data_IF_034013631014
#
_entry.id   IF_034013631014
#
_cell.length_a   1.000
_cell.length_b   1.000
_cell.length_c   1.000
_cell.angle_alpha   90.00
_cell.angle_beta   90.00
_cell.angle_gamma   90.00
#
_symmetry.space_group_name_H-M   'P 1'
#
loop_
_entity.id
_entity.type
_entity.pdbx_description
1 polymer ?
#
# COMPACT_ATOMS: atom_id res chain seq x y z
N UNK A 1 28.03 -19.68 12.58
CA UNK A 1 28.01 -18.97 11.97
C UNK A 1 26.51 -18.57 12.01
N UNK A 2 26.45 -16.98 12.64
CA UNK A 2 24.40 -16.31 13.03
C UNK A 2 23.81 -16.95 11.45
N UNK A 3 22.84 -17.48 12.03
CA UNK A 3 21.32 -17.44 10.82
C UNK A 3 21.35 -15.71 10.55
N UNK A 4 21.34 -14.94 9.43
CA UNK A 4 21.25 -14.02 8.89
C UNK A 4 19.40 -13.71 9.02
N UNK A 5 19.59 -12.72 10.39
CA UNK A 5 18.03 -11.83 11.18
C UNK A 5 17.43 -12.23 9.50
N UNK A 6 16.15 -12.93 9.48
CA UNK A 6 14.82 -12.70 8.24
C UNK A 6 13.82 -12.07 9.32
N UNK A 7 13.73 -10.72 8.56
CA UNK A 7 12.70 -9.85 8.77
C UNK A 7 11.69 -11.14 9.21
N UNK A 8 10.85 -10.09 9.96
CA UNK A 8 9.48 -10.87 10.79
C UNK A 8 8.82 -10.97 9.35
N UNK A 9 7.63 -11.46 9.45
CA UNK A 9 6.43 -11.43 8.20
C UNK A 9 6.11 -9.85 8.46
N UNK A 10 6.01 -9.28 9.90
CA UNK A 10 5.60 -8.00 9.50
C UNK A 10 6.66 -6.89 8.87
N UNK A 11 7.83 -7.54 9.15
CA UNK A 11 8.44 -6.26 8.68
C UNK A 11 8.49 -6.19 6.74
N UNK A 12 8.61 -7.61 6.76
CA UNK A 12 8.47 -8.13 5.67
C UNK A 12 7.34 -7.33 4.66
N UNK A 13 6.17 -7.51 5.33
CA UNK A 13 5.26 -7.25 4.33
C UNK A 13 4.76 -5.19 4.14
N UNK A 14 5.69 -4.76 5.42
CA UNK A 14 5.66 -3.06 5.29
C UNK A 14 6.86 -2.82 4.05
N UNK A 15 8.01 -3.64 4.29
CA UNK A 15 9.00 -3.53 2.95
C UNK A 15 8.48 -3.38 1.48
N UNK A 16 7.93 -4.52 1.56
CA UNK A 16 7.39 -4.97 0.12
C UNK A 16 6.32 -4.11 -0.77
N UNK A 17 5.20 -3.19 0.46
CA UNK A 17 4.43 -2.14 0.09
C UNK A 17 5.36 -0.78 -0.34
N UNK A 18 6.10 -0.65 0.97
CA UNK A 18 6.94 0.93 0.59
C UNK A 18 7.83 0.69 -0.88
N UNK A 19 8.39 -0.68 -1.09
CA UNK A 19 8.99 -1.36 -2.59
C UNK A 19 8.10 -1.01 -3.45
N UNK A 20 6.94 -1.75 -3.35
CA UNK A 20 5.88 -1.42 -4.21
C UNK A 20 5.32 -0.27 -4.44
N UNK A 21 5.06 0.91 -3.57
CA UNK A 21 4.79 2.22 -3.80
C UNK A 21 5.92 2.72 -4.91
N UNK A 22 7.25 2.59 -4.68
CA UNK A 22 7.99 3.03 -5.28
C UNK A 22 8.25 2.73 -6.72
N UNK A 23 8.05 1.27 -6.71
CA UNK A 23 8.08 0.80 -8.04
C UNK A 23 6.90 1.62 -9.06
N UNK A 24 5.92 1.87 -8.31
CA UNK A 24 4.45 2.46 -8.37
C UNK A 24 5.00 3.68 -9.38
N UNK A 25 5.53 4.70 -8.44
CA UNK A 25 5.47 5.90 -8.88
C UNK A 25 6.87 6.01 -10.09
N UNK A 26 7.84 5.51 -9.90
CA UNK A 26 9.01 5.79 -10.63
C UNK A 26 9.22 4.72 -11.11
N UNK A 27 8.26 3.73 -11.84
CA UNK A 27 8.58 2.77 -12.96
C UNK A 27 7.06 2.18 -13.65
N UNK A 28 5.93 2.96 -12.93
CA UNK A 28 4.42 2.84 -13.71
C UNK A 28 4.51 1.03 -13.13
N UNK A 29 5.22 0.37 -12.07
CA UNK A 29 5.04 -0.83 -12.28
C UNK A 29 4.40 -1.63 -10.61
N UNK A 30 3.16 -2.38 -11.09
CA UNK A 30 1.91 -2.86 -10.07
C UNK A 30 2.52 -4.23 -9.34
N UNK A 31 3.84 -4.83 -8.22
CA UNK A 31 4.00 -5.96 -8.37
C UNK A 31 3.72 -7.02 -7.15
N UNK A 32 3.12 -6.15 -6.24
CA UNK A 32 2.36 -6.80 -5.27
C UNK A 32 0.81 -6.56 -5.33
N UNK A 33 0.79 -7.84 -4.55
CA UNK A 33 -0.89 -8.47 -4.08
C UNK A 33 -0.50 -8.91 -2.63
N UNK A 34 -1.53 -8.29 -1.70
CA UNK A 34 -1.67 -7.64 -0.48
C UNK A 34 -1.96 -9.19 0.09
N UNK A 35 -3.37 -9.22 -0.76
CA UNK A 35 -4.04 -10.13 -0.22
C UNK A 35 -3.36 -12.05 -0.14
N UNK A 36 -2.34 -11.86 -1.43
CA UNK A 36 -1.78 -13.14 -1.19
C UNK A 36 -0.88 -13.29 -1.03
N UNK A 37 -0.22 -12.49 -0.57
CA UNK A 37 0.41 -12.57 0.93
C UNK A 37 0.12 -12.75 2.12
N UNK A 38 -0.82 -12.18 2.46
CA UNK A 38 -1.50 -12.59 3.89
C UNK A 38 -2.03 -13.57 3.93
N UNK A 39 -2.13 -14.20 2.45
CA UNK A 39 -2.83 -15.68 2.74
C UNK A 39 -2.04 -16.87 2.55
N UNK A 40 -0.86 -16.49 2.14
CA UNK A 40 0.40 -17.21 1.79
C UNK A 40 0.75 -17.65 3.40
N UNK A 41 1.59 -16.01 4.01
CA UNK A 41 1.32 -16.54 6.04
C UNK A 41 0.71 -16.77 6.77
N UNK A 42 -0.78 -16.88 6.27
CA UNK A 42 -1.86 -17.58 6.84
C UNK A 42 -1.78 -16.60 8.17
N UNK A 43 -2.06 -14.81 8.00
CA UNK A 43 -2.23 -14.03 8.71
C UNK A 43 -3.04 -13.95 9.93
N UNK A 44 -2.76 -14.26 11.05
CA UNK A 44 -4.02 -14.00 12.27
C UNK A 44 -4.76 -12.49 11.73
N UNK A 45 -6.19 -12.55 12.97
CA UNK A 45 -6.62 -11.34 13.11
C UNK A 45 -5.62 -10.44 13.78
N UNK A 46 -5.01 -11.09 14.69
CA UNK A 46 -4.19 -9.90 15.23
C UNK A 46 -3.01 -9.64 14.82
N UNK A 47 -2.51 -10.09 13.74
CA UNK A 47 -1.40 -9.51 12.47
C UNK A 47 -1.87 -8.56 12.05
N UNK A 48 -3.39 -8.95 11.33
CA UNK A 48 -3.87 -8.19 10.70
C UNK A 48 -4.52 -6.82 11.49
N UNK A 49 -4.61 -7.01 12.25
CA UNK A 49 -4.69 -5.47 13.38
C UNK A 49 -3.64 -4.64 13.46
N UNK A 50 -2.43 -5.13 14.21
CA UNK A 50 -1.40 -4.74 14.27
C UNK A 50 -0.96 -3.96 12.79
N UNK A 51 -0.92 -4.77 11.65
CA UNK A 51 -0.63 -4.18 10.38
C UNK A 51 -1.78 -2.57 9.87
N UNK A 52 -3.12 -2.95 10.11
CA UNK A 52 -3.65 -1.82 9.86
C UNK A 52 -3.56 -0.53 10.19
N UNK A 53 -2.94 -1.07 12.07
CA UNK A 53 -2.13 0.14 12.76
C UNK A 53 -0.74 0.66 12.50
N UNK A 54 -0.29 0.21 11.28
CA UNK A 54 1.25 0.57 10.99
C UNK A 54 1.10 1.83 10.40
N UNK A 55 2.35 2.51 10.19
CA UNK A 55 2.38 3.59 9.59
C UNK A 55 2.58 3.40 8.47
N UNK A 56 3.13 2.43 7.81
CA UNK A 56 2.50 2.13 6.38
C UNK A 56 1.61 2.04 5.50
N UNK A 57 0.56 1.31 6.29
CA UNK A 57 -0.83 1.09 5.81
C UNK A 57 -1.99 2.54 6.09
N UNK A 58 -1.23 3.30 7.00
CA UNK A 58 -1.65 4.40 7.47
C UNK A 58 -1.15 5.77 5.99
N UNK A 59 0.00 6.00 5.69
CA UNK A 59 0.68 5.69 4.89
C UNK A 59 0.12 5.77 3.10
N UNK A 60 -0.05 4.52 3.18
CA UNK A 60 -0.75 4.51 1.74
C UNK A 60 -2.16 5.09 1.87
N UNK A 61 -3.06 4.22 3.24
CA UNK A 61 -4.33 5.59 3.06
C UNK A 61 -4.12 7.25 2.63
N UNK A 62 -3.15 7.87 3.44
CA UNK A 62 -3.03 9.05 2.94
C UNK A 62 -2.49 9.45 1.16
N UNK A 63 -1.57 9.00 0.99
CA UNK A 63 -1.71 8.89 -0.55
C UNK A 63 -2.78 8.81 -1.78
N UNK A 64 -3.50 7.75 -0.82
CA UNK A 64 -4.64 7.35 -1.81
C UNK A 64 -5.72 8.76 -1.80
N UNK A 65 -5.81 9.32 -0.32
CA UNK A 65 -6.77 10.42 -0.71
C UNK A 65 -6.00 11.75 -0.71
N UNK A 66 -4.46 12.33 -0.94
CA UNK A 66 -3.89 13.03 -1.68
C UNK A 66 -4.45 12.86 -3.49
N UNK A 67 -4.56 11.97 -3.92
CA UNK A 67 -4.35 11.50 -5.35
C UNK A 67 -5.83 11.45 -5.53
N UNK A 68 -6.55 11.21 -5.07
CA UNK A 68 -8.26 11.49 -4.87
C UNK A 68 -8.08 12.77 -5.31
N UNK A 69 -7.60 13.83 -3.88
CA UNK A 69 -7.86 15.31 -4.53
C UNK A 69 -7.19 15.78 -5.14
N UNK A 70 -5.67 15.32 -5.73
CA UNK A 70 -5.39 15.37 -7.04
C UNK A 70 -6.25 15.33 -8.44
N UNK A 71 -7.05 14.16 -8.29
CA UNK A 71 -7.60 14.07 -9.46
C UNK A 71 -8.94 14.38 -9.82
N UNK A 72 -9.63 15.18 -8.67
CA UNK A 72 -10.83 15.94 -8.96
C UNK A 72 -10.86 17.12 -9.30
N UNK A 73 -9.53 18.19 -8.28
CA UNK A 73 -9.59 19.85 -8.68
C UNK A 73 -8.08 20.04 -8.73
N UNK A 74 -7.62 19.11 -8.49
CA UNK A 74 -5.93 20.08 -8.43
C UNK A 74 -5.39 20.34 -7.27
N UNK A 75 -5.96 20.50 -6.15
CA UNK A 75 -5.89 21.36 -5.21
C UNK A 75 -4.35 21.60 -5.20
N UNK A 76 -3.86 23.07 -5.03
CA UNK A 76 -2.39 23.70 -5.22
C UNK A 76 -1.00 22.78 -4.49
N UNK A 77 -1.88 21.82 -3.46
CA UNK A 77 -0.31 21.74 -2.77
C UNK A 77 -0.23 19.82 -2.98
N UNK A 78 -2.03 19.11 -3.62
CA UNK A 78 -1.78 18.37 -4.31
C UNK A 78 -1.01 18.12 -5.61
N UNK A 79 -1.47 19.29 -6.76
CA UNK A 79 -0.81 19.42 -7.71
C UNK A 79 0.83 19.90 -7.33
N UNK A 80 1.31 20.69 -6.79
CA UNK A 80 2.73 20.42 -6.37
C UNK A 80 3.32 18.92 -6.18
N UNK A 81 2.67 18.51 -5.35
CA UNK A 81 3.61 16.62 -5.14
C UNK A 81 3.43 15.69 -6.07
N UNK A 82 2.12 15.70 -7.37
CA UNK A 82 1.79 14.79 -7.83
C UNK A 82 1.81 15.22 -9.16
N UNK A 83 1.38 16.90 -9.64
CA UNK A 83 1.56 17.41 -10.85
C UNK A 83 2.26 16.69 -12.24
N UNK A 84 3.45 16.32 -11.59
CA UNK A 84 4.88 15.55 -12.49
C UNK A 84 4.00 14.07 -13.30
N UNK A 85 3.28 13.60 -12.65
CA UNK A 85 2.70 12.14 -12.91
C UNK A 85 1.21 12.24 -14.27
N UNK A 86 0.91 13.31 -14.12
CA UNK A 86 -0.48 13.51 -15.16
C UNK A 86 -1.50 12.11 -14.20
N UNK A 87 -2.77 13.03 -14.81
CA UNK A 87 -4.05 11.95 -14.53
C UNK A 87 -4.00 10.77 -14.45
N UNK A 88 -3.47 10.30 -15.70
CA UNK A 88 -3.77 8.67 -16.09
C UNK A 88 -2.70 7.87 -15.20
N UNK A 89 -1.58 8.56 -15.10
CA UNK A 89 -0.69 7.58 -13.97
C UNK A 89 -1.41 7.69 -12.72
N UNK A 90 -1.68 9.15 -11.90
CA UNK A 90 -1.98 8.97 -11.17
C UNK A 90 -3.26 8.40 -10.70
N UNK A 91 -4.63 8.10 -11.16
CA UNK A 91 -5.46 7.16 -11.13
C UNK A 91 -4.98 5.45 -11.22
N UNK A 92 -3.66 5.21 -12.42
CA UNK A 92 -3.87 4.12 -11.49
C UNK A 92 -2.99 3.57 -10.28
N UNK A 93 -1.99 4.61 -9.78
CA UNK A 93 -1.20 4.67 -8.63
C UNK A 93 -2.12 4.42 -7.36
N UNK A 94 -3.52 5.26 -7.80
CA UNK A 94 -4.50 5.61 -6.64
C UNK A 94 -4.93 4.32 -6.45
N UNK A 95 -5.64 3.99 -7.55
CA UNK A 95 -6.10 2.19 -7.82
C UNK A 95 -5.42 0.99 -6.94
N UNK A 96 -3.98 1.07 -7.30
CA UNK A 96 -3.32 0.31 -7.12
C UNK A 96 -3.05 0.00 -5.29
N UNK A 97 -3.00 1.41 -5.15
CA UNK A 97 -2.85 1.68 -3.71
C UNK A 97 -3.97 1.44 -2.98
N UNK A 98 -5.39 1.48 -3.44
CA UNK A 98 -6.57 1.74 -2.58
C UNK A 98 -6.93 0.22 -2.94
N UNK A 99 -6.36 -0.28 -3.93
CA UNK A 99 -6.59 -2.45 -3.53
C UNK A 99 -5.68 -2.69 -2.82
N UNK A 100 -4.74 -2.41 -2.02
CA UNK A 100 -3.84 -2.80 -1.18
C UNK A 100 -4.62 -2.60 0.10
N UNK A 101 -5.31 -1.51 0.58
CA UNK A 101 -6.23 -1.16 1.47
C UNK A 101 -7.54 -2.38 1.60
N UNK A 102 -7.83 -2.40 -0.12
CA UNK A 102 -9.50 -3.32 0.59
C UNK A 102 -8.77 -4.55 0.58
N UNK A 103 -7.57 -5.21 -0.23
CA UNK A 103 -6.93 -6.73 0.40
C UNK A 103 -7.23 -6.65 1.52
N UNK A 104 -6.49 -6.00 2.38
CA UNK A 104 -6.56 -5.85 4.13
C UNK A 104 -7.64 -6.59 4.40
N UNK A 105 -8.89 -5.22 4.52
CA UNK A 105 -9.99 -5.47 4.67
C UNK A 105 -10.90 -6.92 3.81
N UNK A 106 -10.35 -7.15 3.15
CA UNK A 106 -11.31 -8.35 2.70
C UNK A 106 -10.57 -9.48 2.55
N UNK A 107 -9.19 -9.42 3.70
CA UNK A 107 -8.58 -10.60 4.29
C UNK A 107 -8.81 -10.37 5.89
N UNK A 108 -9.29 -9.77 6.57
CA UNK A 108 -10.11 -9.50 7.92
C UNK A 108 -11.17 -10.08 7.93
N UNK A 109 -12.12 -9.79 6.77
CA UNK A 109 -13.67 -9.95 6.78
C UNK A 109 -13.99 -11.78 6.96
N UNK A 110 -12.64 -12.48 6.66
CA UNK A 110 -12.70 -13.51 6.65
C UNK A 110 -12.74 -14.47 8.42
N UNK A 111 -12.72 -13.44 9.06
CA UNK A 111 -13.07 -13.79 10.66
C UNK A 111 -14.02 -13.56 11.34
N UNK A 112 -14.87 -12.41 10.33
CA UNK A 112 -16.00 -11.90 10.89
C UNK A 112 -16.97 -12.85 11.22
#
# INVERSE_FOLDING_TARGET
MAKPFLPSHYEELCELIEYAIDQAFERDKFPFKCYNYLRQIKASPEFIQRFKNSTTLKGVALMVSDLDAYLVDGDKQCTEAYGHLGTKKAEKIRNYLFRILNDTKAYESRYS
#
